data_IF_402988176902
#
_entry.id   IF_402988176902
#
_cell.length_a   1.000
_cell.length_b   1.000
_cell.length_c   1.000
_cell.angle_alpha   90.00
_cell.angle_beta   90.00
_cell.angle_gamma   90.00
#
_symmetry.space_group_name_H-M   'P 1'
#
loop_
_entity.id
_entity.type
_entity.pdbx_description
1 polymer ?
#
# COMPACT_ATOMS: atom_id res chain seq x y z
N UNK A 1 -34.94 -41.63 -14.48
CA UNK A 1 -35.62 -40.62 -13.80
C UNK A 1 -35.19 -40.07 -12.28
N UNK A 2 -34.26 -41.03 -12.19
CA UNK A 2 -33.79 -40.83 -10.71
C UNK A 2 -31.93 -39.67 -10.76
N UNK A 3 -31.61 -40.29 -11.92
CA UNK A 3 -30.54 -39.93 -12.34
C UNK A 3 -30.22 -38.30 -12.93
N UNK A 4 -30.53 -37.45 -12.98
CA UNK A 4 -31.50 -36.64 -13.83
C UNK A 4 -32.02 -35.11 -12.37
N UNK A 5 -32.28 -35.62 -11.57
CA UNK A 5 -32.59 -34.58 -10.53
C UNK A 5 -31.54 -34.99 -9.31
N UNK A 6 -30.71 -35.77 -9.47
CA UNK A 6 -29.18 -35.85 -8.47
C UNK A 6 -28.64 -34.69 -9.32
N UNK A 7 -28.29 -35.27 -10.70
CA UNK A 7 -27.23 -34.09 -11.70
C UNK A 7 -27.34 -32.73 -11.66
N UNK A 8 -28.62 -32.16 -11.46
CA UNK A 8 -29.10 -30.88 -11.33
C UNK A 8 -28.94 -30.37 -10.08
N UNK A 9 -28.98 -31.20 -8.70
CA UNK A 9 -28.80 -30.86 -7.65
C UNK A 9 -27.58 -30.31 -7.43
N UNK A 10 -27.06 -31.40 -7.91
CA UNK A 10 -25.18 -31.56 -7.52
C UNK A 10 -24.23 -29.74 -8.56
N UNK A 11 -25.01 -29.68 -9.64
CA UNK A 11 -24.80 -28.77 -10.61
C UNK A 11 -25.06 -27.46 -9.69
N UNK A 12 -26.87 -27.19 -9.06
CA UNK A 12 -26.67 -26.30 -8.34
C UNK A 12 -26.14 -25.74 -7.13
N UNK A 13 -25.34 -27.21 -6.33
CA UNK A 13 -24.63 -26.98 -5.47
C UNK A 13 -23.37 -26.14 -5.68
N UNK A 14 -22.92 -26.65 -6.70
CA UNK A 14 -21.36 -26.17 -7.37
C UNK A 14 -21.52 -24.73 -7.95
N UNK A 15 -22.44 -24.19 -8.31
CA UNK A 15 -22.69 -22.88 -8.72
C UNK A 15 -22.62 -22.01 -7.44
N UNK A 16 -23.58 -22.25 -6.88
CA UNK A 16 -24.14 -21.97 -5.31
C UNK A 16 -22.36 -22.00 -4.75
N UNK A 17 -21.42 -22.46 -4.24
CA UNK A 17 -20.19 -22.77 -4.16
C UNK A 17 -19.54 -22.18 -5.13
N UNK A 18 -19.37 -21.54 -5.62
CA UNK A 18 -18.41 -20.78 -6.52
C UNK A 18 -18.48 -19.35 -6.48
N UNK A 19 -20.35 -19.06 -6.70
CA UNK A 19 -20.86 -17.95 -6.33
C UNK A 19 -19.94 -17.42 -4.63
N UNK A 20 -20.28 -18.24 -3.98
CA UNK A 20 -20.02 -18.10 -2.59
C UNK A 20 -18.62 -17.86 -2.52
N UNK A 21 -17.70 -18.63 -2.91
CA UNK A 21 -16.61 -18.21 -2.91
C UNK A 21 -15.83 -16.99 -3.52
N UNK A 22 -16.71 -16.54 -4.15
CA UNK A 22 -16.20 -15.47 -4.99
C UNK A 22 -16.79 -13.93 -4.20
N UNK A 23 -17.64 -14.14 -3.63
CA UNK A 23 -18.01 -12.91 -2.93
C UNK A 23 -16.86 -12.73 -1.81
N UNK A 24 -16.92 -14.08 -1.18
CA UNK A 24 -15.77 -13.98 0.07
C UNK A 24 -14.17 -13.73 -0.49
N UNK A 25 -14.07 -13.63 -1.46
CA UNK A 25 -12.60 -13.14 -2.04
C UNK A 25 -12.91 -12.08 -2.26
N UNK A 26 -13.58 -11.26 -2.69
CA UNK A 26 -14.28 -9.33 -3.15
C UNK A 26 -14.19 -9.29 -1.62
N UNK A 27 -14.63 -9.66 -0.79
CA UNK A 27 -15.00 -9.10 0.50
C UNK A 27 -13.67 -8.91 1.33
N UNK A 28 -12.97 -10.30 1.20
CA UNK A 28 -11.44 -9.94 1.53
C UNK A 28 -10.36 -9.06 1.02
N UNK A 29 -10.88 -8.83 -0.51
CA UNK A 29 -9.90 -7.91 -0.88
C UNK A 29 -10.22 -6.75 -0.56
N UNK A 30 -11.13 -5.96 -0.29
CA UNK A 30 -11.89 -5.14 -0.01
C UNK A 30 -11.27 -4.51 1.42
N UNK A 31 -11.63 -5.82 2.49
CA UNK A 31 -11.47 -5.22 3.78
C UNK A 31 -9.26 -5.15 3.63
N UNK A 32 -8.71 -5.92 3.18
CA UNK A 32 -7.24 -5.81 3.00
C UNK A 32 -6.81 -4.06 2.73
N UNK A 33 -7.37 -3.68 1.89
CA UNK A 33 -7.26 -2.55 0.74
C UNK A 33 -7.71 -1.69 2.23
N UNK A 34 -8.90 -1.91 2.86
CA UNK A 34 -9.48 -0.85 4.04
C UNK A 34 -9.09 -0.83 5.40
N UNK A 35 -8.00 -2.03 5.29
CA UNK A 35 -7.28 -2.10 6.59
C UNK A 35 -5.78 -1.23 6.63
N UNK A 36 -5.21 -1.32 4.88
CA UNK A 36 -3.89 -1.05 4.91
C UNK A 36 -4.36 0.35 4.71
N UNK A 37 -5.27 1.17 3.75
CA UNK A 37 -5.62 2.55 3.72
C UNK A 37 -5.78 3.12 5.35
N UNK A 38 -6.66 2.98 6.38
CA UNK A 38 -6.95 3.02 7.06
C UNK A 38 -5.77 2.93 8.26
N UNK A 39 -4.96 2.28 7.90
CA UNK A 39 -2.93 2.05 8.97
C UNK A 39 -2.80 3.20 8.36
N UNK A 40 -2.51 3.60 6.65
CA UNK A 40 -1.60 4.68 6.10
C UNK A 40 -2.34 5.97 6.91
N UNK A 41 -3.77 6.32 6.73
CA UNK A 41 -4.34 7.20 7.00
C UNK A 41 -3.89 7.60 8.65
N UNK A 42 -4.14 6.86 9.15
CA UNK A 42 -4.21 6.62 10.74
C UNK A 42 -2.60 7.28 10.96
N UNK A 43 -1.56 6.78 10.60
CA UNK A 43 0.14 6.81 10.68
C UNK A 43 0.07 8.57 10.05
N UNK A 44 -0.56 8.39 9.40
CA UNK A 44 -0.12 9.84 8.28
C UNK A 44 -0.73 11.54 9.36
N UNK A 45 -2.21 11.10 9.97
CA UNK A 45 -2.72 11.91 10.39
C UNK A 45 -2.71 12.09 12.37
N UNK A 46 -2.40 10.91 12.40
CA UNK A 46 -2.30 10.68 13.93
C UNK A 46 -1.04 10.38 14.58
N UNK A 47 -0.12 9.82 14.36
CA UNK A 47 1.21 8.63 14.83
C UNK A 47 2.78 9.64 14.07
N UNK A 48 2.23 10.11 12.89
CA UNK A 48 3.73 11.12 12.22
C UNK A 48 3.41 12.36 13.62
N UNK A 49 2.23 13.11 13.08
CA UNK A 49 2.69 14.54 14.44
C UNK A 49 2.56 13.88 15.69
N UNK A 50 2.08 13.16 15.92
CA UNK A 50 2.56 12.83 17.37
C UNK A 50 3.86 12.37 17.76
N UNK A 51 4.76 11.75 16.84
CA UNK A 51 6.29 11.94 16.99
C UNK A 51 6.56 12.99 16.85
N UNK A 52 6.21 14.01 16.14
CA UNK A 52 6.88 15.44 16.55
C UNK A 52 6.79 16.13 17.50
N UNK A 53 5.19 15.73 18.65
CA UNK A 53 4.88 16.28 19.47
C UNK A 53 6.12 15.72 21.00
N UNK A 54 5.74 14.67 20.85
CA UNK A 54 6.47 13.80 21.69
C UNK A 54 7.84 13.75 22.08
N UNK A 55 8.51 13.46 20.86
CA UNK A 55 9.61 12.97 20.94
C UNK A 55 11.07 13.70 21.15
N UNK A 56 11.75 13.73 22.08
CA UNK A 56 12.21 14.72 22.20
C UNK A 56 13.87 15.18 21.44
N UNK A 57 13.71 14.88 20.25
CA UNK A 57 14.38 15.32 19.05
C UNK A 57 13.66 15.22 17.62
N UNK A 58 13.42 16.35 16.93
CA UNK A 58 13.00 16.06 15.55
C UNK A 58 13.77 15.06 14.64
N UNK A 59 15.04 14.82 15.00
CA UNK A 59 15.51 13.57 14.42
C UNK A 59 15.17 12.12 14.63
N UNK A 60 14.50 12.07 16.23
CA UNK A 60 14.32 10.86 16.45
C UNK A 60 12.46 10.60 15.83
N UNK A 61 12.04 11.61 15.85
CA UNK A 61 10.92 11.54 15.51
C UNK A 61 10.73 11.50 13.67
N UNK A 62 11.80 12.14 13.06
CA UNK A 62 11.83 11.30 11.47
C UNK A 62 12.30 10.36 11.17
N UNK A 63 13.43 9.72 12.37
CA UNK A 63 13.88 8.22 12.35
C UNK A 63 12.50 7.59 11.99
N UNK A 64 11.81 7.95 13.18
CA UNK A 64 10.61 6.75 13.41
C UNK A 64 9.89 6.90 12.02
N UNK A 65 9.27 7.83 11.57
CA UNK A 65 8.25 8.59 10.78
C UNK A 65 8.91 7.36 9.37
N UNK A 66 9.80 7.86 9.21
CA UNK A 66 11.00 7.40 7.85
C UNK A 66 10.69 5.54 7.85
N UNK A 67 10.68 4.91 9.38
CA UNK A 67 10.81 3.64 8.81
C UNK A 67 9.48 3.15 9.15
N UNK A 68 8.24 3.52 9.39
CA UNK A 68 7.14 2.82 9.54
C UNK A 68 6.43 3.20 8.09
N UNK A 69 6.78 4.52 7.31
CA UNK A 69 6.58 4.75 5.61
C UNK A 69 7.10 3.54 5.13
N UNK A 70 7.93 3.10 5.54
CA UNK A 70 8.76 2.27 4.59
C UNK A 70 8.03 0.96 4.92
N UNK A 71 7.25 0.43 6.00
CA UNK A 71 6.42 -0.90 6.24
C UNK A 71 5.60 -0.23 5.48
N UNK A 72 4.84 0.53 5.81
CA UNK A 72 3.67 0.96 5.44
C UNK A 72 3.88 1.00 3.67
N UNK A 73 5.02 1.44 2.80
CA UNK A 73 4.93 1.32 1.21
C UNK A 73 5.13 -0.70 1.14
N UNK A 74 5.78 -1.12 1.81
CA UNK A 74 6.40 -2.27 1.59
C UNK A 74 4.80 -3.03 1.81
N UNK A 75 4.08 -2.76 2.81
CA UNK A 75 2.79 -3.26 3.02
C UNK A 75 2.02 -3.04 1.58
N UNK A 76 1.79 -1.94 0.81
CA UNK A 76 0.99 -1.65 0.11
C UNK A 76 1.13 -2.38 -1.53
N UNK A 77 2.74 -2.67 -1.81
CA UNK A 77 3.21 -3.51 -2.55
C UNK A 77 2.59 -4.60 -2.96
N UNK A 78 2.76 -5.75 -1.38
CA UNK A 78 2.74 -6.98 -0.98
C UNK A 78 0.80 -6.70 -0.95
N UNK A 79 0.38 -6.13 -1.16
CA UNK A 79 -1.07 -6.40 -0.48
C UNK A 79 -1.23 -5.71 -2.53
N UNK A 80 -0.97 -4.75 -2.48
CA UNK A 80 -1.23 -4.84 -4.32
C UNK A 80 -0.91 -5.66 -5.61
N UNK A 81 0.27 -6.65 -4.30
CA UNK A 81 1.06 -7.10 -6.04
C UNK A 81 -0.22 -8.69 -5.79
N UNK A 82 -0.67 -9.32 -4.65
CA UNK A 82 -1.47 -10.45 -3.85
C UNK A 82 -2.72 -9.72 -5.01
N UNK A 83 -3.42 -8.50 -4.74
CA UNK A 83 -4.40 -8.26 -5.26
C UNK A 83 -4.98 -8.31 -6.73
N UNK A 84 -3.66 -7.39 -7.32
CA UNK A 84 -3.01 -8.01 -8.75
C UNK A 84 -3.59 -9.12 -9.41
N UNK A 85 -2.50 -9.90 -9.13
CA UNK A 85 -2.54 -11.42 -8.83
C UNK A 85 -3.42 -11.94 -9.16
N UNK A 86 -4.58 -11.66 -8.51
CA UNK A 86 -5.74 -12.45 -7.99
C UNK A 86 -6.73 -12.06 -8.87
N UNK A 87 -6.74 -10.82 -9.38
CA UNK A 87 -7.43 -10.17 -10.60
C UNK A 87 -7.08 -10.97 -11.97
N UNK A 88 -5.85 -11.19 -12.21
CA UNK A 88 -5.64 -11.75 -13.06
C UNK A 88 -5.65 -13.19 -13.40
N UNK A 89 -6.05 -13.52 -12.45
CA UNK A 89 -6.44 -15.22 -12.73
C UNK A 89 -7.74 -15.32 -12.03
N UNK A 90 -8.90 -13.97 -12.01
CA UNK A 90 -10.41 -14.13 -12.01
C UNK A 90 -11.06 -13.88 -13.41
N UNK A 91 -11.98 -15.53 -13.72
CA UNK A 91 -12.61 -15.23 -15.12
C UNK A 91 -14.00 -14.21 -14.67
N UNK A 92 -13.97 -13.46 -15.73
CA UNK A 92 -15.62 -12.82 -15.75
C UNK A 92 -16.00 -12.25 -17.14
N UNK A 93 -17.39 -12.24 -17.19
CA UNK A 93 -17.85 -12.25 -18.15
C UNK A 93 -18.28 -9.95 -18.46
N UNK A 94 -19.14 -10.40 -19.60
CA UNK A 94 -18.78 -8.42 -20.22
C UNK A 94 -18.83 -7.36 -19.09
N UNK A 95 -19.76 -7.41 -18.61
CA UNK A 95 -20.76 -6.57 -17.58
C UNK A 95 -19.80 -6.33 -16.51
N UNK A 96 -18.58 -7.34 -15.99
CA UNK A 96 -17.32 -7.56 -14.85
C UNK A 96 -15.97 -6.91 -15.56
N UNK A 97 -16.25 -6.52 -17.01
CA UNK A 97 -14.90 -6.00 -17.89
C UNK A 97 -14.47 -4.25 -17.09
N UNK A 98 -15.72 -3.88 -17.16
CA UNK A 98 -14.91 -2.35 -16.48
C UNK A 98 -14.83 -2.33 -15.25
N UNK A 99 -15.57 -2.50 -14.64
CA UNK A 99 -15.28 -2.80 -12.97
C UNK A 99 -13.48 -3.24 -12.99
N UNK A 100 -13.80 -4.72 -13.31
CA UNK A 100 -12.38 -4.83 -13.37
C UNK A 100 -10.87 -4.17 -13.72
N UNK A 101 -11.13 -3.63 -15.18
CA UNK A 101 -10.13 -2.52 -15.29
C UNK A 101 -10.18 -1.30 -14.12
N UNK A 102 -11.28 -0.98 -13.96
CA UNK A 102 -10.74 0.34 -12.44
C UNK A 102 -10.33 -0.15 -11.41
N UNK A 103 -10.83 -1.40 -10.78
CA UNK A 103 -9.95 -2.06 -9.92
C UNK A 103 -8.24 -2.43 -10.08
N UNK A 104 -8.29 -3.21 -11.53
CA UNK A 104 -6.42 -3.15 -11.75
C UNK A 104 -5.61 -1.71 -12.06
N UNK A 105 -6.53 -0.74 -12.62
CA UNK A 105 -5.74 0.83 -13.09
C UNK A 105 -5.57 1.10 -11.32
N UNK A 106 -6.41 1.31 -10.50
CA UNK A 106 -6.51 1.51 -9.11
C UNK A 106 -5.28 1.29 -8.45
N UNK A 107 -5.08 -0.65 -7.98
CA UNK A 107 -4.13 -1.32 -8.00
C UNK A 107 -2.56 -1.20 -8.36
N UNK A 108 -2.69 -0.81 -9.88
CA UNK A 108 -1.51 -0.18 -10.36
C UNK A 108 -0.88 0.67 -10.09
N UNK A 109 -1.88 2.11 -9.95
CA UNK A 109 -1.90 3.32 -9.34
C UNK A 109 -0.95 3.10 -7.80
N UNK A 110 -1.40 2.06 -7.02
CA UNK A 110 -1.25 1.67 -5.43
C UNK A 110 0.41 1.25 -5.38
N UNK A 111 0.82 0.25 -6.14
CA UNK A 111 1.46 -0.25 -6.73
C UNK A 111 2.77 0.76 -6.86
N UNK A 112 2.50 1.45 -7.86
CA UNK A 112 3.52 2.15 -8.68
C UNK A 112 3.81 3.60 -7.22
N UNK A 113 2.99 3.93 -6.88
CA UNK A 113 2.80 5.17 -5.65
C UNK A 113 3.72 4.12 -4.67
N UNK A 114 3.53 3.15 -4.37
CA UNK A 114 3.98 2.25 -3.20
C UNK A 114 5.53 2.13 -3.74
N UNK A 115 6.37 2.11 -4.92
CA UNK A 115 7.21 1.87 -5.36
C UNK A 115 7.92 3.38 -5.22
N UNK A 116 7.18 3.98 -5.70
CA UNK A 116 8.02 5.09 -5.84
C UNK A 116 8.29 5.67 -4.34
N UNK A 117 7.14 5.76 -3.34
CA UNK A 117 7.29 6.41 -1.88
C UNK A 117 8.89 5.21 -0.87
N UNK A 118 8.71 4.01 -1.67
CA UNK A 118 10.16 3.11 -1.22
C UNK A 118 11.48 3.54 -1.66
N UNK A 119 11.22 3.96 -2.93
CA UNK A 119 12.66 4.49 -3.47
C UNK A 119 13.40 5.54 -3.04
N UNK A 120 11.81 6.43 -2.99
CA UNK A 120 12.26 8.05 -2.01
C UNK A 120 12.61 7.47 -0.75
N UNK A 121 12.41 7.35 0.05
CA UNK A 121 12.74 6.94 1.58
C UNK A 121 14.11 6.45 1.38
N UNK A 122 14.36 5.29 0.54
CA UNK A 122 16.01 5.08 0.73
C UNK A 122 16.84 5.92 0.11
N UNK A 123 16.38 6.78 -0.32
CA UNK A 123 17.57 8.27 -1.15
C UNK A 123 17.23 8.86 -0.39
N UNK A 124 16.28 9.36 0.54
CA UNK A 124 16.46 10.00 1.88
C UNK A 124 17.56 9.24 3.31
N UNK A 125 17.30 8.03 3.32
CA UNK A 125 18.26 7.44 4.20
C UNK A 125 19.23 7.67 4.10
N UNK A 126 19.93 7.38 2.54
CA UNK A 126 21.33 7.15 2.21
C UNK A 126 21.70 8.62 2.14
N UNK A 127 21.15 9.61 1.90
CA UNK A 127 21.49 10.90 1.96
C UNK A 127 22.00 11.66 3.72
N UNK A 128 20.60 11.10 4.96
CA UNK A 128 21.30 11.40 5.70
C UNK A 128 22.21 10.77 6.06
N UNK A 129 22.73 9.43 5.81
CA UNK A 129 23.95 8.79 6.36
C UNK A 129 25.18 9.18 5.79
N UNK A 130 25.18 9.68 4.38
CA UNK A 130 26.26 10.42 3.81
C UNK A 130 26.88 12.25 4.38
N UNK A 131 25.64 12.39 5.38
CA UNK A 131 25.80 13.98 6.73
C UNK A 131 26.33 13.09 7.55
N UNK A 132 26.28 11.85 8.11
CA UNK A 132 27.27 11.42 9.20
C UNK A 132 27.29 11.88 10.58
N UNK A 133 25.84 12.86 10.34
CA UNK A 133 25.80 13.84 11.75
C UNK A 133 23.94 14.24 11.49
N UNK A 134 23.92 14.63 12.71
CA UNK A 134 22.03 15.08 12.91
C UNK A 134 22.21 16.34 11.91
N UNK A 135 21.12 16.03 11.23
CA UNK A 135 20.85 17.18 10.21
C UNK A 135 20.62 18.64 10.51
N UNK A 136 19.98 18.95 11.37
CA UNK A 136 20.47 20.59 12.12
C UNK A 136 21.67 21.32 12.49
N UNK A 137 22.98 19.66 12.82
CA UNK A 137 23.84 20.30 12.52
C UNK A 137 24.80 20.36 11.42
N UNK A 138 24.62 20.17 9.99
CA UNK A 138 24.84 20.04 8.73
C UNK A 138 24.73 21.12 8.41
N UNK A 139 25.69 22.66 7.65
CA UNK A 139 25.58 23.26 7.20
C UNK A 139 24.58 23.77 6.10
N UNK A 140 23.86 24.88 5.60
CA UNK A 140 22.38 24.92 4.82
C UNK A 140 23.29 24.68 3.64
N UNK A 141 24.29 24.93 3.42
CA UNK A 141 24.58 25.12 2.17
C UNK A 141 25.49 23.66 1.61
N UNK A 142 25.41 22.57 2.58
CA UNK A 142 25.52 20.95 2.54
C UNK A 142 25.29 20.36 1.37
N UNK A 143 25.86 20.06 0.02
CA UNK A 143 24.97 19.64 -0.70
C UNK A 143 24.05 18.33 -0.51
N UNK A 144 24.47 17.84 0.22
CA UNK A 144 23.72 16.52 1.05
C UNK A 144 22.33 17.02 1.51
N UNK A 145 22.68 17.91 2.29
CA UNK A 145 21.91 18.54 3.11
C UNK A 145 20.46 19.68 2.26
N UNK A 146 21.10 20.18 1.00
CA UNK A 146 20.44 20.74 0.05
C UNK A 146 19.01 19.35 -0.51
N UNK A 147 20.36 18.50 -1.38
CA UNK A 147 19.05 17.38 -1.89
C UNK A 147 18.41 16.57 -0.95
N UNK A 148 18.69 16.49 0.46
CA UNK A 148 17.33 15.80 1.22
C UNK A 148 16.81 17.00 1.60
N UNK A 149 16.22 18.43 1.70
CA UNK A 149 15.41 19.17 1.65
C UNK A 149 14.66 19.30 0.70
N UNK A 150 14.81 19.21 -0.78
CA UNK A 150 14.38 19.24 -1.96
C UNK A 150 13.50 17.94 -2.15
N UNK A 151 14.14 16.72 -1.69
CA UNK A 151 13.75 15.63 -2.21
C UNK A 151 12.38 15.36 -1.14
N UNK A 152 12.29 16.17 0.05
CA UNK A 152 11.72 16.13 1.38
C UNK A 152 10.28 17.05 1.16
N UNK A 153 10.77 18.21 0.48
CA UNK A 153 9.74 18.93 -0.19
C UNK A 153 8.96 18.53 -1.05
N UNK A 154 9.54 17.48 -2.00
CA UNK A 154 8.85 17.17 -3.17
C UNK A 154 7.82 15.64 -2.45
N UNK A 155 8.03 15.53 -1.42
CA UNK A 155 7.68 14.11 -0.43
C UNK A 155 6.49 14.38 0.10
N UNK A 156 6.13 15.65 0.67
CA UNK A 156 5.16 16.19 1.15
C UNK A 156 4.21 17.31 0.53
N UNK A 157 4.43 17.60 -0.66
CA UNK A 157 3.96 17.83 -1.57
C UNK A 157 2.68 17.43 -2.10
#
# INVERSE_FOLDING_TARGET
>A
MSTDVRDEAESTRDVVRSQTGRRVLADARLLLIALWLGGAVFFSFVVAPSAFAVLPTHELAGALVTETIAVVNVGGFVISTLLFATLLLSEGGHVARRARRLEGVSLLVVLIACSIGHSLSRHMADLRNAMGRPIDRVPLDDPARVAFNDLHGYSVA
#
